data_IF_932462987514
#
_entry.id   IF_932462987514
#
_cell.length_a   1.000
_cell.length_b   1.000
_cell.length_c   1.000
_cell.angle_alpha   90.00
_cell.angle_beta   90.00
_cell.angle_gamma   90.00
#
_symmetry.space_group_name_H-M   'P 1'
#
loop_
_entity.id
_entity.type
_entity.pdbx_description
1 polymer ?
#
# COMPACT_ATOMS: atom_id res chain seq x y z
N UNK A 1 76.53 -7.30 9.95
CA UNK A 1 74.95 -7.30 9.55
C UNK A 1 73.77 -7.04 10.05
N UNK A 2 73.00 -6.12 9.03
CA UNK A 2 71.90 -5.21 9.57
C UNK A 2 70.59 -5.72 8.81
N UNK A 3 69.58 -6.61 9.66
CA UNK A 3 68.31 -6.74 9.38
C UNK A 3 67.24 -5.85 9.11
N UNK A 4 66.87 -5.42 8.46
CA UNK A 4 65.69 -4.52 7.95
C UNK A 4 64.52 -5.39 8.13
N UNK A 5 63.97 -4.67 9.22
CA UNK A 5 62.39 -5.54 9.03
C UNK A 5 61.47 -4.56 8.55
N UNK A 6 60.55 -5.18 7.20
CA UNK A 6 59.70 -4.41 6.73
C UNK A 6 58.35 -4.65 7.34
N UNK A 7 57.85 -3.60 8.03
CA UNK A 7 56.48 -3.71 8.09
C UNK A 7 55.64 -2.75 6.90
N UNK A 8 54.72 -4.39 6.96
CA UNK A 8 53.77 -4.48 6.51
C UNK A 8 52.33 -3.54 6.58
N UNK A 9 51.70 -2.36 6.48
CA UNK A 9 50.63 -1.95 6.92
C UNK A 9 49.61 -2.28 5.85
N UNK A 10 48.34 -3.36 6.42
CA UNK A 10 47.39 -3.69 6.25
C UNK A 10 46.40 -2.58 6.33
N UNK A 11 46.06 -1.67 4.61
CA UNK A 11 44.95 -1.54 4.87
C UNK A 11 43.67 -1.60 5.25
N UNK A 12 42.98 -2.14 6.48
CA UNK A 12 41.40 -2.79 6.39
C UNK A 12 40.16 -1.93 5.13
N UNK A 13 39.93 -1.92 4.80
CA UNK A 13 38.96 -1.32 3.72
C UNK A 13 37.84 -1.92 4.73
N UNK A 14 37.30 -0.55 5.33
CA UNK A 14 35.77 -0.56 5.94
C UNK A 14 34.71 -0.57 5.35
N UNK A 15 34.03 -1.94 4.80
CA UNK A 15 32.77 -1.57 4.16
C UNK A 15 31.38 -1.09 5.22
N UNK A 16 31.36 0.01 4.66
CA UNK A 16 29.96 0.79 5.00
C UNK A 16 29.04 -0.26 4.59
N UNK A 17 28.62 -1.19 5.04
CA UNK A 17 26.83 -1.72 4.64
C UNK A 17 26.04 -0.59 4.88
N UNK A 18 25.83 0.03 3.95
CA UNK A 18 24.26 0.98 3.73
C UNK A 18 23.16 0.14 4.56
N UNK A 19 22.49 0.34 5.78
CA UNK A 19 21.45 -0.21 5.62
C UNK A 19 20.37 0.57 5.17
N UNK A 20 20.02 -0.73 4.37
CA UNK A 20 18.01 -0.59 3.37
C UNK A 20 17.42 0.09 3.96
N UNK A 21 16.81 0.93 3.76
CA UNK A 21 15.85 1.93 4.25
C UNK A 21 14.96 0.97 4.17
N UNK A 22 14.02 0.60 5.30
CA UNK A 22 12.54 0.13 5.30
C UNK A 22 11.72 1.07 4.12
N UNK A 23 10.79 0.31 3.53
CA UNK A 23 9.92 0.78 2.66
C UNK A 23 8.70 1.79 3.21
N UNK A 24 8.56 3.15 3.25
CA UNK A 24 7.46 3.54 4.04
C UNK A 24 6.19 4.06 2.85
N UNK A 25 5.39 4.03 3.49
CA UNK A 25 3.76 4.74 2.93
C UNK A 25 3.30 6.42 3.95
N UNK A 26 3.32 7.27 3.23
CA UNK A 26 2.51 8.42 4.05
C UNK A 26 0.94 8.69 3.30
N UNK A 27 0.40 9.62 4.06
CA UNK A 27 -0.69 10.38 3.72
C UNK A 27 -0.58 11.34 4.12
N UNK A 28 -1.58 12.63 3.31
CA UNK A 28 -1.87 14.15 3.82
C UNK A 28 -3.14 13.94 4.68
N UNK A 29 -4.15 13.11 4.34
CA UNK A 29 -5.60 12.58 4.76
C UNK A 29 -5.34 11.58 6.00
N UNK A 30 -4.70 10.73 5.78
CA UNK A 30 -4.53 9.79 7.08
C UNK A 30 -3.19 9.75 7.59
N UNK A 31 -3.35 10.69 9.67
CA UNK A 31 -2.26 10.36 10.35
C UNK A 31 -2.22 8.34 10.52
N UNK A 32 -1.04 8.44 10.78
CA UNK A 32 -0.78 6.59 11.66
C UNK A 32 -1.97 6.26 12.69
N UNK A 33 -2.67 5.69 12.79
CA UNK A 33 -3.41 4.70 14.00
C UNK A 33 -4.70 6.08 14.44
N UNK A 34 -4.70 7.52 13.44
CA UNK A 34 -5.81 8.52 12.98
C UNK A 34 -7.00 7.97 13.27
N UNK A 35 -7.81 8.77 13.03
CA UNK A 35 -9.25 8.96 13.01
C UNK A 35 -9.24 9.01 11.48
N UNK A 36 -9.73 8.63 10.15
CA UNK A 36 -10.05 9.10 9.02
C UNK A 36 -11.37 10.36 9.15
N UNK A 37 -11.15 11.19 7.71
CA UNK A 37 -12.18 11.82 7.93
C UNK A 37 -13.25 11.95 7.09
N UNK A 38 -14.45 12.24 7.66
CA UNK A 38 -15.68 11.56 6.49
C UNK A 38 -15.69 12.04 5.12
N UNK A 39 -14.79 12.53 4.21
CA UNK A 39 -14.12 13.09 3.04
C UNK A 39 -13.95 11.55 2.53
N UNK A 40 -13.27 10.70 3.47
CA UNK A 40 -12.56 9.57 2.71
C UNK A 40 -13.98 8.02 3.66
N UNK A 41 -15.00 8.61 3.94
CA UNK A 41 -16.09 7.80 4.51
C UNK A 41 -17.07 7.41 3.38
N UNK A 42 -17.37 6.44 3.28
CA UNK A 42 -18.41 5.88 2.25
C UNK A 42 -19.84 6.26 2.21
N UNK A 43 -20.46 6.51 1.31
CA UNK A 43 -21.94 7.36 1.09
C UNK A 43 -22.69 6.47 0.62
N UNK A 44 -23.14 5.73 1.48
CA UNK A 44 -24.38 4.30 1.27
C UNK A 44 -24.16 3.76 2.99
N UNK A 45 -25.20 2.50 3.03
CA UNK A 45 -25.50 1.84 3.64
C UNK A 45 -25.21 2.55 5.43
N UNK A 46 -26.16 3.35 5.20
CA UNK A 46 -26.67 4.90 6.35
C UNK A 46 -25.33 5.49 6.54
N UNK A 47 -24.50 5.48 6.14
CA UNK A 47 -23.01 6.48 6.00
C UNK A 47 -22.94 7.54 5.49
N UNK A 48 -22.49 8.49 5.36
CA UNK A 48 -22.80 9.77 4.64
C UNK A 48 -21.72 10.37 4.20
N UNK A 49 -20.62 10.29 4.04
CA UNK A 49 -19.20 10.29 3.64
C UNK A 49 -18.89 10.60 2.65
N UNK A 50 -17.84 11.64 1.68
CA UNK A 50 -17.60 11.79 0.50
C UNK A 50 -17.23 10.98 -0.53
N UNK A 51 -16.46 9.51 0.18
CA UNK A 51 -16.26 8.47 -0.59
C UNK A 51 -15.13 8.97 -1.39
N UNK A 52 -14.08 9.18 -0.85
CA UNK A 52 -12.92 10.00 -1.88
C UNK A 52 -11.59 9.24 -1.48
N UNK A 53 -10.79 8.44 -1.87
CA UNK A 53 -9.83 8.17 -1.69
C UNK A 53 -8.95 8.73 -1.31
N UNK A 54 -7.71 8.54 -0.09
CA UNK A 54 -6.64 9.57 0.49
C UNK A 54 -5.71 9.50 -0.78
N UNK A 55 -5.04 10.24 -0.58
CA UNK A 55 -3.44 10.70 -1.22
C UNK A 55 -2.68 9.81 -0.38
N UNK A 56 -2.09 9.09 -1.35
CA UNK A 56 -0.58 8.16 -0.36
C UNK A 56 0.68 8.76 -1.32
N UNK A 57 1.42 8.25 -0.49
CA UNK A 57 2.98 8.71 -0.98
C UNK A 57 3.96 7.65 -0.51
N UNK A 58 4.86 6.94 -1.28
CA UNK A 58 5.93 6.16 -0.75
C UNK A 58 7.08 6.36 -1.06
N UNK A 59 8.07 5.54 -0.54
CA UNK A 59 9.56 5.73 -0.89
C UNK A 59 9.98 4.53 -0.68
N UNK A 60 11.33 4.02 -0.51
CA UNK A 60 12.83 3.58 0.29
C UNK A 60 12.01 1.85 -0.60
N UNK A 61 11.12 1.61 -1.54
CA UNK A 61 11.15 0.38 -2.53
C UNK A 61 12.26 -0.16 -2.72
N UNK A 62 12.70 -1.46 -2.88
CA UNK A 62 13.67 -2.48 -3.09
C UNK A 62 14.21 -1.66 -4.47
N UNK A 63 15.36 -1.98 -4.67
CA UNK A 63 16.04 -1.25 -6.65
C UNK A 63 15.94 -2.36 -7.52
N UNK A 64 15.19 -3.40 -7.37
CA UNK A 64 14.47 -4.50 -7.99
C UNK A 64 12.99 -4.61 -8.42
N UNK A 65 12.42 -3.54 -7.59
CA UNK A 65 10.81 -3.12 -7.85
C UNK A 65 10.61 -2.88 -9.19
N UNK A 66 9.78 -3.16 -9.91
CA UNK A 66 9.07 -3.63 -11.06
C UNK A 66 7.83 -2.74 -11.53
N UNK A 67 7.03 -3.36 -10.84
CA UNK A 67 5.77 -2.13 -9.91
C UNK A 67 5.13 -2.09 -8.75
N UNK A 68 4.24 -1.21 -8.58
CA UNK A 68 3.32 -1.17 -7.39
C UNK A 68 2.08 -1.64 -7.29
N UNK A 69 1.54 -1.89 -6.35
CA UNK A 69 0.15 -2.04 -5.62
C UNK A 69 -0.37 -1.67 -4.57
N UNK A 70 -1.56 -1.41 -4.42
CA UNK A 70 -2.55 -0.66 -3.38
C UNK A 70 -3.47 -1.67 -2.89
N UNK A 71 -3.66 -1.48 -1.71
CA UNK A 71 -5.01 -1.95 -1.31
C UNK A 71 -5.31 -1.54 0.22
N UNK A 72 -6.13 -1.21 0.56
CA UNK A 72 -7.10 -0.94 2.04
C UNK A 72 -8.19 -2.15 2.10
N UNK A 73 -7.68 -2.52 3.02
CA UNK A 73 -8.13 -3.93 3.76
C UNK A 73 -9.23 -2.87 5.54
N UNK A 74 -10.25 -4.28 5.59
CA UNK A 74 -10.59 -4.03 7.31
C UNK A 74 -10.79 -5.55 7.64
N UNK A 75 -10.11 -5.91 8.24
CA UNK A 75 -9.88 -7.37 9.24
C UNK A 75 -10.76 -7.49 10.27
N UNK A 76 -11.47 -5.70 10.91
CA UNK A 76 -12.22 -6.25 11.52
C UNK A 76 -13.73 -6.36 11.11
N UNK A 77 -13.95 -6.06 10.23
CA UNK A 77 -15.54 -6.89 9.27
C UNK A 77 -16.17 -7.83 9.96
N UNK A 78 -17.26 -8.02 10.56
CA UNK A 78 -17.72 -9.33 11.09
C UNK A 78 -18.33 -9.89 9.67
N UNK A 79 -17.35 -10.53 8.88
CA UNK A 79 -17.96 -11.11 7.25
C UNK A 79 -17.30 -12.70 7.32
N UNK A 80 -16.41 -12.91 8.36
CA UNK A 80 -15.38 -13.81 8.49
C UNK A 80 -13.71 -13.94 7.72
N UNK A 81 -14.22 -13.14 6.86
CA UNK A 81 -13.09 -12.88 5.87
C UNK A 81 -12.63 -11.83 6.11
N UNK A 82 -12.63 -10.89 6.89
CA UNK A 82 -12.86 -8.69 6.95
C UNK A 82 -13.43 -8.45 5.35
N UNK A 83 -13.09 -7.31 4.88
CA UNK A 83 -13.16 -6.34 3.91
C UNK A 83 -12.65 -5.66 3.03
N UNK A 84 -12.44 -6.30 2.03
CA UNK A 84 -11.82 -4.98 0.60
C UNK A 84 -12.51 -4.14 0.46
N UNK A 85 -11.82 -2.48 0.57
CA UNK A 85 -12.32 -1.40 0.56
C UNK A 85 -11.74 -1.38 -0.73
N UNK A 86 -10.87 -1.03 -1.27
CA UNK A 86 -9.98 -0.77 -2.44
C UNK A 86 -8.59 -1.82 -2.65
N UNK A 87 -8.52 -2.25 -3.84
CA UNK A 87 -6.72 -2.38 -4.70
C UNK A 87 -6.84 -1.79 -6.08
N UNK A 88 -5.76 -1.43 -5.92
CA UNK A 88 -4.88 -1.08 -7.45
C UNK A 88 -4.35 -1.57 -7.67
N UNK A 89 -3.65 -2.28 -9.32
CA UNK A 89 -2.63 -3.41 -9.23
C UNK A 89 -1.87 -2.64 -10.50
N UNK A 90 -0.50 -3.15 -10.72
CA UNK A 90 0.24 -2.85 -12.15
C UNK A 90 0.56 -1.52 -12.63
N UNK A 91 0.84 -0.36 -11.25
CA UNK A 91 1.29 0.77 -10.84
C UNK A 91 2.87 0.54 -11.59
N UNK A 92 3.13 1.38 -12.41
CA UNK A 92 4.41 1.49 -12.57
C UNK A 92 5.59 1.82 -11.97
N UNK A 93 6.51 1.70 -11.71
CA UNK A 93 7.77 1.79 -10.98
C UNK A 93 8.57 2.79 -11.15
N UNK A 94 7.96 3.84 -11.74
CA UNK A 94 8.18 5.56 -11.74
C UNK A 94 7.54 5.74 -10.76
N UNK A 95 6.11 5.30 -10.42
CA UNK A 95 4.90 6.11 -9.88
C UNK A 95 5.04 5.82 -8.22
N UNK A 96 5.16 7.14 -6.99
CA UNK A 96 5.53 7.04 -6.27
C UNK A 96 4.61 7.37 -5.39
N UNK A 97 3.18 7.88 -5.72
CA UNK A 97 2.40 8.60 -5.27
C UNK A 97 0.69 8.21 -6.09
N UNK A 98 -0.39 8.36 -5.04
CA UNK A 98 -1.35 8.57 -5.82
C UNK A 98 -2.20 10.03 -5.49
N UNK A 99 -2.58 10.64 -5.96
CA UNK A 99 -3.21 11.57 -5.58
C UNK A 99 -5.08 11.46 -5.28
N UNK A 100 -5.59 12.39 -4.47
CA UNK A 100 -6.47 12.39 -3.85
C UNK A 100 -7.66 11.76 -4.96
N UNK A 101 -8.69 10.97 -4.31
CA UNK A 101 -9.36 10.62 -5.54
C UNK A 101 -8.91 9.26 -6.82
N UNK A 102 -8.29 9.08 -6.57
CA UNK A 102 -7.70 8.09 -7.72
C UNK A 102 -8.48 6.70 -7.54
N UNK A 103 -9.26 6.07 -6.11
CA UNK A 103 -10.30 5.20 -6.20
C UNK A 103 -11.19 5.49 -6.72
N UNK A 104 -11.46 6.64 -7.08
CA UNK A 104 -12.83 7.21 -8.31
C UNK A 104 -12.34 6.72 -9.93
N UNK A 105 -11.05 6.33 -10.27
CA UNK A 105 -10.35 6.06 -11.77
C UNK A 105 -9.89 7.30 -12.13
N UNK A 106 -9.72 9.29 -11.29
CA UNK A 106 -8.97 9.89 -12.03
C UNK A 106 -7.57 9.73 -11.28
N UNK A 107 -7.25 9.88 -12.12
CA UNK A 107 -5.46 10.39 -12.31
C UNK A 107 -4.66 8.92 -12.33
N UNK A 108 -5.61 7.60 -12.47
CA UNK A 108 -5.09 6.48 -12.07
C UNK A 108 -3.69 6.50 -13.13
N UNK A 109 -2.55 6.03 -12.87
CA UNK A 109 -1.27 5.65 -13.73
C UNK A 109 -1.65 4.68 -14.90
N UNK A 110 -1.25 5.05 -16.05
CA UNK A 110 -1.50 4.36 -17.55
C UNK A 110 -0.99 2.56 -16.97
N UNK A 111 -1.74 2.11 -17.52
CA UNK A 111 -1.49 0.08 -17.65
C UNK A 111 -2.18 0.23 -15.90
N UNK A 112 -2.29 1.01 -14.97
CA UNK A 112 -3.17 0.14 -13.67
C UNK A 112 -4.21 -0.16 -13.86
N UNK A 113 -4.91 -0.86 -12.82
CA UNK A 113 -5.77 -2.13 -12.81
C UNK A 113 -6.47 -1.98 -11.33
N UNK A 114 -7.47 -1.46 -11.55
CA UNK A 114 -8.53 -2.02 -10.43
C UNK A 114 -10.03 -2.26 -10.65
N UNK A 115 -10.35 -3.03 -9.60
CA UNK A 115 -11.68 -3.91 -9.52
C UNK A 115 -12.79 -3.24 -8.44
N UNK A 116 -13.44 -4.53 -8.51
CA UNK A 116 -14.58 -4.54 -7.67
C UNK A 116 -14.15 -4.73 -6.08
N UNK A 117 -14.58 -3.93 -5.46
CA UNK A 117 -14.41 -4.07 -3.76
C UNK A 117 -15.55 -5.03 -2.97
N UNK A 118 -15.71 -5.34 -1.66
CA UNK A 118 -16.48 -6.28 -1.48
C UNK A 118 -17.97 -5.35 -1.43
N UNK A 119 -17.96 -4.26 -1.39
CA UNK A 119 -19.36 -3.39 -1.55
C UNK A 119 -19.69 -3.62 -3.16
N UNK A 120 -18.95 -4.32 -4.19
CA UNK A 120 -19.73 -4.76 -5.39
C UNK A 120 -19.59 -3.37 -6.37
N UNK A 121 -18.94 -2.62 -5.66
CA UNK A 121 -18.32 -1.28 -6.55
C UNK A 121 -17.29 -1.27 -7.28
N UNK A 122 -17.03 -1.14 -8.83
CA UNK A 122 -15.33 -0.62 -8.87
C UNK A 122 -14.74 0.37 -8.04
N UNK A 123 -13.86 0.23 -7.81
CA UNK A 123 -12.36 1.16 -7.32
C UNK A 123 -12.90 1.07 -5.09
N UNK A 124 -12.82 2.15 -5.24
CA UNK A 124 -12.66 2.83 -3.91
C UNK A 124 -14.18 2.89 -3.21
N UNK A 125 -14.58 2.03 -1.95
CA UNK A 125 -15.32 2.29 -1.05
C UNK A 125 -14.60 2.48 0.61
N UNK A 126 -15.29 3.57 1.21
CA UNK A 126 -14.98 4.33 2.25
C UNK A 126 -15.37 2.89 3.44
N UNK A 127 -14.76 3.40 4.49
CA UNK A 127 -15.07 3.19 5.67
C UNK A 127 -16.64 3.34 5.91
N UNK A 128 -17.62 2.30 6.62
CA UNK A 128 -19.15 2.23 6.92
C UNK A 128 -19.23 1.29 7.99
N UNK A 129 -18.41 0.56 8.90
CA UNK A 129 -18.30 -0.16 9.89
C UNK A 129 -19.88 -0.23 10.39
N UNK A 130 -20.67 -1.40 11.15
CA UNK A 130 -21.60 -1.70 11.87
C UNK A 130 -21.42 -0.34 13.10
N UNK A 131 -22.63 -0.23 13.85
CA UNK A 131 -22.29 0.92 14.81
C UNK A 131 -21.79 -0.04 16.18
N UNK A 132 -20.64 0.13 16.86
CA UNK A 132 -20.06 0.14 17.93
C UNK A 132 -18.48 0.30 17.83
N UNK A 133 -17.54 -0.87 17.90
CA UNK A 133 -15.64 0.05 18.28
C UNK A 133 -15.63 0.45 16.60
N UNK A 134 -14.70 1.06 17.07
CA UNK A 134 -13.96 1.62 15.22
C UNK A 134 -13.19 0.38 14.76
N UNK A 135 -13.27 0.49 13.86
CA UNK A 135 -12.98 -0.54 12.85
C UNK A 135 -11.11 -0.16 12.21
N UNK A 136 -10.27 -0.91 11.84
CA UNK A 136 -8.61 -0.71 11.13
C UNK A 136 -8.82 -0.69 9.62
N UNK A 137 -8.72 0.06 9.02
CA UNK A 137 -8.67 0.36 7.64
C UNK A 137 -7.00 0.36 7.08
N UNK A 138 -6.50 -0.77 7.03
CA UNK A 138 -5.26 -1.26 6.67
C UNK A 138 -5.06 -1.04 5.00
N UNK A 139 -4.26 0.49 4.82
CA UNK A 139 -3.54 0.55 3.06
C UNK A 139 -2.55 -0.04 3.54
N UNK A 140 -2.24 -0.71 2.32
CA UNK A 140 -0.92 -1.89 1.96
C UNK A 140 -0.11 -1.26 0.55
N UNK A 141 1.00 -0.34 0.84
CA UNK A 141 2.14 -0.26 -0.67
C UNK A 141 2.54 -1.47 -0.86
N UNK A 142 2.87 -2.38 -2.11
CA UNK A 142 3.14 -3.63 -2.26
C UNK A 142 4.53 -3.10 -3.26
N UNK A 143 5.74 -3.36 -3.09
CA UNK A 143 6.56 -2.95 -4.03
C UNK A 143 6.65 -4.38 -4.94
N UNK A 144 6.44 -4.95 -6.19
CA UNK A 144 6.52 -6.16 -6.52
C UNK A 144 7.62 -6.43 -7.84
N UNK A 145 8.25 -7.69 -8.22
CA UNK A 145 9.03 -7.92 -8.47
C UNK A 145 8.80 -8.06 -9.75
N UNK A 146 7.56 -7.92 -10.48
CA UNK A 146 7.10 -8.27 -11.49
C UNK A 146 6.52 -6.80 -12.00
N UNK A 147 6.57 -6.66 -13.49
CA UNK A 147 5.87 -5.82 -14.06
C UNK A 147 4.67 -5.40 -14.19
N UNK A 148 4.05 -6.64 -13.96
CA UNK A 148 2.75 -7.00 -14.62
C UNK A 148 2.29 -8.56 -13.59
N UNK A 149 1.33 -8.01 -12.16
CA UNK A 149 0.22 -8.87 -12.08
C UNK A 149 -0.58 -9.70 -13.33
N UNK A 150 -0.62 -11.04 -12.87
CA UNK A 150 -1.82 -11.71 -14.38
C UNK A 150 -3.05 -11.52 -13.76
N UNK A 151 -3.84 -10.56 -13.47
CA UNK A 151 -5.02 -10.07 -12.73
C UNK A 151 -5.99 -9.36 -13.81
N UNK A 152 -7.00 -9.34 -13.79
CA UNK A 152 -8.04 -8.34 -14.64
C UNK A 152 -8.78 -7.32 -13.79
N UNK A 153 -9.69 -6.52 -14.44
CA UNK A 153 -10.80 -5.82 -13.92
C UNK A 153 -11.60 -6.55 -13.16
N UNK A 154 -11.80 -8.34 -13.52
CA UNK A 154 -12.81 -9.08 -12.58
C UNK A 154 -12.43 -9.58 -11.16
N UNK A 155 -10.64 -9.43 -11.05
CA UNK A 155 -10.50 -10.19 -9.87
C UNK A 155 -10.72 -9.36 -8.24
N UNK A 156 -10.88 -10.65 -7.41
CA UNK A 156 -11.44 -10.08 -6.24
C UNK A 156 -10.54 -9.55 -5.51
N UNK A 157 -10.49 -9.05 -4.26
CA UNK A 157 -9.72 -8.59 -3.51
C UNK A 157 -8.82 -9.58 -2.80
N UNK A 158 -9.15 -10.95 -2.72
CA UNK A 158 -8.82 -12.25 -1.95
C UNK A 158 -7.85 -12.73 -3.35
N UNK A 159 -8.39 -12.51 -4.90
CA UNK A 159 -7.27 -13.45 -5.78
C UNK A 159 -6.18 -12.08 -5.95
N UNK A 160 -6.55 -10.40 -6.04
CA UNK A 160 -5.47 -9.67 -6.03
C UNK A 160 -4.64 -9.64 -4.88
N UNK A 161 -5.29 -9.74 -3.47
CA UNK A 161 -3.91 -10.45 -2.37
C UNK A 161 -3.59 -11.52 -2.22
N UNK A 162 -3.57 -12.52 -3.05
CA UNK A 162 -2.75 -13.54 -3.07
C UNK A 162 -1.95 -13.24 -4.11
N UNK A 163 -2.15 -12.91 -5.31
CA UNK A 163 -1.08 -12.17 -6.58
C UNK A 163 0.08 -11.57 -5.96
N UNK A 164 -0.44 -10.16 -5.40
CA UNK A 164 0.16 -9.11 -4.48
C UNK A 164 1.09 -9.75 -3.81
N UNK A 165 0.78 -10.76 -2.65
CA UNK A 165 1.94 -10.84 -1.88
C UNK A 165 2.98 -11.78 -2.57
N UNK A 166 2.58 -13.21 -2.98
CA UNK A 166 3.67 -13.98 -3.95
C UNK A 166 4.27 -13.46 -4.65
N UNK A 167 4.19 -11.59 -4.73
CA UNK A 167 5.45 -11.00 -5.43
C UNK A 167 5.78 -10.28 -5.07
N UNK A 168 5.62 -9.54 -3.64
CA UNK A 168 5.92 -8.33 -2.87
C UNK A 168 7.55 -8.59 -2.51
N UNK A 169 8.10 -7.84 -2.92
CA UNK A 169 9.49 -7.83 -2.17
C UNK A 169 9.72 -7.17 -1.13
N UNK A 170 8.54 -6.15 -1.11
CA UNK A 170 8.09 -5.25 0.77
C UNK A 170 6.77 -4.51 0.06
N UNK A 171 6.78 -4.71 1.61
CA UNK A 171 5.24 -3.65 2.08
C UNK A 171 5.39 -2.52 2.94
N UNK A 172 4.68 -1.70 2.67
CA UNK A 172 4.46 -0.34 3.59
C UNK A 172 3.11 -0.49 4.14
N UNK A 173 2.71 -0.34 5.21
CA UNK A 173 1.29 -0.03 5.84
C UNK A 173 1.21 1.39 6.45
N UNK A 174 0.13 1.85 6.18
CA UNK A 174 -0.17 3.09 7.09
C UNK A 174 -2.14 2.61 7.02
N UNK A 175 -2.42 2.75 8.86
CA UNK A 175 -3.52 2.20 9.22
C UNK A 175 -4.32 3.80 9.78
N UNK A 176 -5.60 4.13 8.86
CA UNK A 176 -6.49 5.13 9.56
C UNK A 176 -7.37 3.96 10.55
N UNK A 177 -8.33 4.87 11.96
CA UNK A 177 -9.67 4.31 12.46
C UNK A 177 -10.97 5.03 11.72
N UNK A 178 -11.83 4.75 11.92
CA UNK A 178 -13.44 5.25 12.10
C UNK A 178 -14.05 3.99 12.58
N UNK A 179 -15.39 4.82 12.67
CA UNK A 179 -16.11 3.87 14.01
C UNK A 179 -17.41 4.96 13.47
N UNK A 180 -19.21 4.56 13.94
CA UNK A 180 -19.97 5.21 14.46
C UNK A 180 -20.74 4.67 15.51
#
# INVERSE_FOLDING_TARGET
>A
MRTMIRAATLAGALAIAGAAQAMTVTSPDIKPGGKMADEQVFNGWDCTGKNVSPALSWSGAPKDTKSFAVSMYDPDAPTGSGFWHWWIANIPASVTSLPKGAGGGTGLPDGAVMSHNDFSLTGYGGPCPPKGKPHHYIITVYALKVDKLDIDDKATGAVFGFYANANALAKATLTGLWGR
#
